data_IF_247396924235
#
_entry.id   IF_247396924235
#
_cell.length_a   1.000
_cell.length_b   1.000
_cell.length_c   1.000
_cell.angle_alpha   90.00
_cell.angle_beta   90.00
_cell.angle_gamma   90.00
#
_symmetry.space_group_name_H-M   'P 1'
#
loop_
_entity.id
_entity.type
_entity.pdbx_description
1 polymer ?
#
# COMPACT_ATOMS: atom_id res chain seq x y z
N UNK A 1 12.52 2.63 10.71
CA UNK A 1 12.05 1.31 10.48
C UNK A 1 12.64 0.60 9.48
N UNK A 2 13.88 -0.50 9.79
CA UNK A 2 14.03 -1.35 8.69
C UNK A 2 13.27 -2.51 8.52
N UNK A 3 13.65 -3.13 7.09
CA UNK A 3 12.67 -3.99 6.69
C UNK A 3 12.39 -5.37 7.18
N UNK A 4 13.50 -5.91 8.36
CA UNK A 4 13.34 -6.59 9.39
C UNK A 4 12.75 -6.46 10.48
N UNK A 5 12.71 -5.21 11.02
CA UNK A 5 11.83 -4.58 11.87
C UNK A 5 10.27 -4.72 11.93
N UNK A 6 10.27 -3.89 10.37
CA UNK A 6 8.48 -4.20 9.50
C UNK A 6 7.89 -5.73 10.16
N UNK A 7 8.76 -6.89 9.99
CA UNK A 7 8.36 -8.01 9.61
C UNK A 7 8.43 -8.79 10.99
N UNK A 8 8.87 -8.04 12.19
CA UNK A 8 9.21 -8.41 13.66
C UNK A 8 7.88 -8.10 14.09
N UNK A 9 7.17 -7.06 13.83
CA UNK A 9 6.23 -5.81 14.35
C UNK A 9 5.00 -6.68 13.65
N UNK A 10 4.80 -6.78 12.17
CA UNK A 10 3.90 -7.56 11.91
C UNK A 10 3.91 -9.42 12.00
N UNK A 11 4.44 -9.90 12.41
CA UNK A 11 4.61 -11.17 13.39
C UNK A 11 4.18 -10.97 14.56
N UNK A 12 4.71 -10.22 15.08
CA UNK A 12 4.26 -9.78 16.59
C UNK A 12 2.78 -9.72 16.70
N UNK A 13 2.25 -8.89 15.86
CA UNK A 13 0.74 -7.99 15.66
C UNK A 13 0.06 -9.96 15.30
N UNK A 14 0.67 -10.95 14.43
CA UNK A 14 -0.10 -11.84 14.06
C UNK A 14 0.02 -13.24 15.33
N UNK A 15 1.09 -13.04 16.24
CA UNK A 15 1.37 -13.85 17.19
C UNK A 15 0.24 -13.11 18.48
N UNK A 16 -0.10 -11.81 18.78
CA UNK A 16 -1.12 -11.69 19.53
C UNK A 16 -2.30 -11.67 19.21
N UNK A 17 -3.46 -11.85 17.46
CA UNK A 17 -4.53 -12.34 16.63
C UNK A 17 -4.19 -13.69 17.07
N UNK A 18 -3.35 -14.59 16.90
CA UNK A 18 -3.36 -15.97 16.97
C UNK A 18 -3.86 -16.76 18.49
N UNK A 19 -3.41 -15.72 19.79
CA UNK A 19 -3.93 -16.17 21.05
C UNK A 19 -4.95 -15.67 21.32
N UNK A 20 -5.92 -14.26 20.56
CA UNK A 20 -7.09 -14.56 20.13
C UNK A 20 -8.03 -14.94 19.81
N UNK A 21 -7.38 -15.17 18.48
CA UNK A 21 -8.66 -15.89 17.50
C UNK A 21 -8.63 -17.28 17.81
N UNK A 22 -7.76 -18.19 18.12
CA UNK A 22 -7.31 -19.55 18.11
C UNK A 22 -6.98 -20.10 16.55
N UNK A 23 -6.94 -21.33 16.36
CA UNK A 23 -7.05 -21.74 15.75
C UNK A 23 -7.79 -21.56 14.59
N UNK A 24 -8.27 -20.99 14.17
CA UNK A 24 -9.06 -20.51 12.78
C UNK A 24 -8.56 -21.43 11.61
N UNK A 25 -10.04 -21.83 10.65
CA UNK A 25 -9.70 -21.74 9.08
C UNK A 25 -9.88 -20.94 8.24
N UNK A 26 -10.05 -19.99 8.60
CA UNK A 26 -9.97 -18.44 7.71
C UNK A 26 -9.12 -17.16 8.61
N UNK A 27 -7.84 -17.14 8.02
CA UNK A 27 -7.01 -15.58 8.68
C UNK A 27 -7.81 -14.18 8.43
N UNK A 28 -7.63 -13.72 9.32
CA UNK A 28 -7.96 -12.10 9.51
C UNK A 28 -7.21 -11.52 8.41
N UNK A 29 -7.71 -10.81 7.61
CA UNK A 29 -7.30 -9.76 6.55
C UNK A 29 -6.60 -8.24 7.07
N UNK A 30 -5.17 -8.17 6.43
CA UNK A 30 -4.87 -6.69 6.69
C UNK A 30 -3.73 -6.69 5.63
N UNK A 31 -4.57 -5.22 4.65
CA UNK A 31 -3.92 -4.21 3.72
C UNK A 31 -3.12 -3.63 4.38
N UNK A 32 -1.76 -3.29 3.72
CA UNK A 32 -0.76 -2.35 4.25
C UNK A 32 -0.51 -1.88 2.67
N UNK A 33 -0.11 -0.40 2.97
CA UNK A 33 0.17 0.50 1.84
C UNK A 33 1.16 1.35 2.34
N UNK A 34 1.68 2.45 1.52
CA UNK A 34 2.60 3.36 2.13
C UNK A 34 3.82 2.91 1.95
N UNK A 35 4.93 3.30 2.52
CA UNK A 35 6.42 3.00 2.75
C UNK A 35 6.49 2.01 2.89
N UNK A 36 5.79 1.34 3.96
CA UNK A 36 6.26 -0.36 4.68
C UNK A 36 6.12 -1.38 3.25
N UNK A 37 4.65 -0.96 2.78
CA UNK A 37 4.16 -2.01 1.48
C UNK A 37 5.27 -1.61 0.59
N UNK A 38 5.79 -1.09 -0.36
CA UNK A 38 6.98 -0.97 -1.11
C UNK A 38 8.36 -1.43 -0.60
N UNK A 39 8.47 -1.43 0.40
CA UNK A 39 9.67 -1.88 1.20
C UNK A 39 9.40 -3.91 1.30
N UNK A 40 8.33 -4.12 1.97
CA UNK A 40 8.02 -5.54 1.71
C UNK A 40 8.22 -6.16 0.44
N UNK A 41 7.43 -5.42 -0.48
CA UNK A 41 7.38 -6.05 -2.08
C UNK A 41 8.72 -5.79 -2.55
N UNK A 42 9.97 -4.95 -2.26
CA UNK A 42 11.34 -5.03 -2.72
C UNK A 42 10.58 -3.97 -4.10
N UNK A 43 10.09 -3.11 -3.82
CA UNK A 43 9.60 -2.10 -4.68
C UNK A 43 10.39 -0.21 -4.78
N UNK A 44 11.20 -0.37 -3.62
CA UNK A 44 11.82 0.46 -3.46
C UNK A 44 13.52 0.33 -2.86
N UNK A 45 14.40 1.74 -3.37
CA UNK A 45 15.33 1.40 -2.58
C UNK A 45 15.88 1.74 -1.62
N UNK A 46 14.58 2.55 -0.78
CA UNK A 46 14.82 3.12 1.05
C UNK A 46 14.79 2.22 1.62
N UNK A 47 15.73 2.25 2.76
CA UNK A 47 16.27 1.52 3.59
C UNK A 47 15.56 1.44 4.57
N UNK A 48 14.46 2.29 4.91
CA UNK A 48 13.58 2.81 6.10
C UNK A 48 12.37 3.53 5.88
N UNK A 49 10.96 3.25 6.60
CA UNK A 49 10.46 4.28 6.66
C UNK A 49 9.80 4.47 8.08
N UNK A 50 9.19 5.28 8.33
CA UNK A 50 8.60 6.05 9.57
C UNK A 50 7.66 4.51 10.06
N UNK A 51 6.42 4.31 9.41
CA UNK A 51 5.42 3.85 10.29
C UNK A 51 5.11 2.82 9.28
N UNK A 52 4.62 1.82 9.69
CA UNK A 52 3.06 0.87 8.70
C UNK A 52 2.20 1.06 8.33
N UNK A 53 1.72 1.86 7.68
CA UNK A 53 0.09 2.10 7.17
C UNK A 53 -0.99 1.58 6.86
N UNK A 54 -1.74 0.76 7.54
CA UNK A 54 -2.81 0.00 7.69
C UNK A 54 -3.82 0.50 7.10
N UNK A 55 -4.14 -0.05 5.63
CA UNK A 55 -5.42 0.96 5.17
C UNK A 55 -6.85 0.15 5.46
N UNK A 56 -6.78 -1.13 5.46
CA UNK A 56 -7.87 -1.69 5.91
C UNK A 56 -7.59 -3.21 6.80
N UNK A 57 -8.48 -3.15 8.17
CA UNK A 57 -8.25 -4.69 8.97
C UNK A 57 -9.21 -4.77 9.32
N UNK A 58 -9.35 -6.34 9.70
CA UNK A 58 -10.30 -6.78 10.64
C UNK A 58 -10.99 -6.42 11.77
N UNK A 59 -11.90 -6.22 12.46
CA UNK A 59 -12.42 -6.10 13.73
C UNK A 59 -11.16 -5.65 14.97
N UNK A 60 -11.10 -7.47 15.37
CA UNK A 60 -10.38 -7.80 15.66
C UNK A 60 -8.81 -7.38 15.59
N UNK A 61 -8.35 -7.49 14.56
CA UNK A 61 -7.11 -7.59 14.73
C UNK A 61 -6.66 -5.91 14.50
N UNK A 62 -7.60 -4.72 14.29
CA UNK A 62 -7.82 -3.56 14.67
C UNK A 62 -7.54 -3.15 15.77
N UNK A 63 -8.42 -3.85 16.81
CA UNK A 63 -7.58 -3.57 18.34
C UNK A 63 -6.41 -3.41 18.84
N UNK A 64 -5.53 -5.03 18.05
CA UNK A 64 -4.56 -5.00 18.37
C UNK A 64 -3.78 -4.15 18.08
N UNK A 65 -3.87 -3.92 16.66
CA UNK A 65 -3.11 -2.23 15.70
C UNK A 65 -3.11 -1.26 16.83
N UNK A 66 -4.15 -1.37 17.42
CA UNK A 66 -4.30 0.41 18.16
C UNK A 66 -3.31 0.22 19.44
N UNK A 67 -2.29 -1.07 19.68
CA UNK A 67 -1.10 -0.84 20.62
C UNK A 67 -0.14 -0.89 20.10
N UNK A 68 -0.14 -0.88 18.54
CA UNK A 68 1.61 -0.62 18.10
C UNK A 68 1.93 0.82 17.82
N UNK A 69 2.68 1.44 18.76
CA UNK A 69 2.46 2.96 18.42
C UNK A 69 3.46 3.39 16.65
N UNK A 70 4.15 1.95 16.09
CA UNK A 70 4.54 1.96 14.41
C UNK A 70 3.63 1.90 14.12
N UNK A 71 2.41 1.59 14.49
CA UNK A 71 1.69 1.21 12.95
C UNK A 71 0.58 2.49 12.95
N UNK A 72 -0.17 2.69 11.69
CA UNK A 72 -1.03 4.26 11.44
C UNK A 72 -1.94 3.11 10.94
N UNK A 73 -3.35 2.90 11.60
CA UNK A 73 -4.53 2.86 11.26
C UNK A 73 -5.27 3.85 10.70
N UNK A 74 -4.89 5.64 10.67
CA UNK A 74 -5.60 6.54 10.12
C UNK A 74 -5.39 6.41 9.05
N UNK A 75 -5.12 5.87 8.11
CA UNK A 75 -4.99 5.77 6.49
C UNK A 75 -5.94 5.48 5.83
N UNK A 76 -7.30 5.46 6.35
CA UNK A 76 -8.35 5.23 5.48
C UNK A 76 -9.28 6.75 5.52
N UNK A 77 -8.69 7.52 5.85
CA UNK A 77 -8.87 8.84 5.63
C UNK A 77 -8.38 9.72 4.35
N UNK A 78 -7.55 8.32 3.88
CA UNK A 78 -7.01 8.72 2.75
C UNK A 78 -7.52 7.17 1.02
N UNK A 79 -8.67 6.80 1.80
CA UNK A 79 -9.33 5.76 0.38
C UNK A 79 -9.67 6.49 -0.91
N UNK A 80 -9.78 8.09 -1.23
CA UNK A 80 -10.04 8.22 -2.11
C UNK A 80 -8.67 8.85 -2.78
N UNK A 81 -7.83 7.89 -2.40
CA UNK A 81 -6.39 8.27 -3.14
C UNK A 81 -6.04 6.76 -3.87
N UNK A 82 -6.43 5.71 -3.67
CA UNK A 82 -6.27 4.86 -4.38
C UNK A 82 -7.27 4.19 -5.23
N UNK A 83 -7.05 3.68 -6.31
CA UNK A 83 -8.15 3.42 -7.57
C UNK A 83 -8.96 2.53 -6.90
N UNK A 84 -10.45 2.64 -7.37
CA UNK A 84 -11.54 2.54 -6.81
C UNK A 84 -11.52 0.46 -6.73
N UNK A 85 -11.10 -0.11 -7.56
CA UNK A 85 -11.21 -1.11 -7.73
C UNK A 85 -9.85 -2.16 -7.20
N UNK A 86 -9.02 -1.70 -6.42
CA UNK A 86 -7.79 -1.96 -5.82
C UNK A 86 -7.72 -3.59 -5.05
N UNK A 87 -8.89 -3.57 -4.68
CA UNK A 87 -8.97 -4.90 -4.15
C UNK A 87 -9.02 -6.46 -4.86
N UNK A 88 -9.68 -5.54 -5.77
CA UNK A 88 -9.34 -6.68 -7.24
C UNK A 88 -7.84 -7.51 -7.54
N UNK A 89 -6.93 -6.82 -7.06
CA UNK A 89 -5.08 -6.39 -7.59
C UNK A 89 -4.61 -6.67 -6.54
N UNK A 90 -4.99 -7.14 -4.88
CA UNK A 90 -4.44 -7.47 -3.94
C UNK A 90 -3.29 -8.78 -4.51
N UNK A 91 -1.76 -8.14 -3.61
CA UNK A 91 -0.77 -9.21 -3.39
C UNK A 91 -0.80 -9.34 -2.26
N UNK A 92 -1.02 -10.98 -2.31
CA UNK A 92 -0.37 -11.24 -0.81
C UNK A 92 0.74 -11.24 -0.27
N UNK A 93 0.98 -10.77 0.52
CA UNK A 93 2.66 -10.87 1.48
C UNK A 93 3.30 -12.01 1.84
N UNK A 94 4.46 -12.60 1.19
CA UNK A 94 5.16 -13.29 1.70
C UNK A 94 5.70 -13.55 3.41
N UNK A 95 4.70 -13.35 4.47
CA UNK A 95 5.43 -13.37 5.69
C UNK A 95 4.63 -14.73 5.94
N UNK A 96 5.49 -15.34 7.00
CA UNK A 96 4.90 -16.34 7.85
C UNK A 96 4.32 -16.26 8.92
N UNK A 97 3.00 -16.36 8.99
CA UNK A 97 2.13 -15.73 9.74
C UNK A 97 1.02 -16.84 10.01
N UNK A 98 0.08 -16.89 11.00
CA UNK A 98 -0.54 -18.06 11.71
C UNK A 98 -2.33 -17.80 11.99
N UNK A 99 -2.46 -16.22 11.82
CA UNK A 99 -3.76 -16.23 12.25
C UNK A 99 -3.97 -14.70 11.26
N UNK A 100 -3.45 -14.09 10.62
CA UNK A 100 -3.31 -12.87 9.78
C UNK A 100 -2.94 -13.20 8.04
N UNK A 101 -3.48 -12.83 7.57
CA UNK A 101 -3.14 -13.16 5.70
C UNK A 101 -2.66 -11.38 6.10
N UNK A 102 -1.52 -10.85 5.33
CA UNK A 102 -1.23 -9.42 4.87
C UNK A 102 -1.34 -9.45 3.83
N UNK A 103 -1.71 -8.08 2.77
CA UNK A 103 -1.87 -7.94 2.02
C UNK A 103 -1.58 -6.97 1.43
N UNK A 104 -0.97 -6.37 -0.34
CA UNK A 104 -0.52 -4.67 -0.55
C UNK A 104 -1.42 -5.20 -1.71
N UNK A 105 -2.15 -3.63 -2.21
CA UNK A 105 -2.44 -3.58 -2.98
C UNK A 105 -1.32 -3.86 -4.40
N UNK A 106 -1.98 -3.75 -5.79
CA UNK A 106 -0.62 -3.94 -7.11
C UNK A 106 0.27 -3.04 -6.91
N UNK A 107 1.36 -2.82 -7.73
CA UNK A 107 2.13 -1.89 -7.75
C UNK A 107 1.99 -0.68 -8.66
N UNK A 108 0.77 -0.54 -9.05
CA UNK A 108 0.56 0.29 -9.62
C UNK A 108 -0.53 1.14 -8.88
N UNK A 109 -1.54 0.46 -7.99
CA UNK A 109 -2.66 1.00 -6.84
C UNK A 109 -1.35 1.49 -5.95
N UNK A 110 -0.17 1.33 -5.46
CA UNK A 110 0.21 1.84 -4.77
C UNK A 110 1.09 3.05 -5.22
N UNK A 111 1.90 2.75 -6.82
CA UNK A 111 2.30 3.51 -7.59
C UNK A 111 1.33 5.19 -7.22
N UNK A 112 -0.26 5.10 -7.44
CA UNK A 112 -1.54 6.14 -8.06
C UNK A 112 -1.50 7.00 -6.51
N UNK A 113 -1.09 5.98 -5.19
CA UNK A 113 -1.40 6.87 -3.88
C UNK A 113 -0.52 7.91 -3.87
N UNK A 114 0.89 7.39 -4.39
CA UNK A 114 2.37 8.06 -4.43
C UNK A 114 2.04 9.31 -5.03
N UNK A 115 1.28 9.05 -6.30
CA UNK A 115 1.24 10.35 -7.07
C UNK A 115 0.73 11.14 -6.74
N UNK A 116 -0.50 10.92 -6.09
CA UNK A 116 -1.56 11.65 -4.84
C UNK A 116 -0.51 12.56 -3.98
N UNK A 117 0.45 12.11 -3.58
CA UNK A 117 0.71 12.42 -2.23
C UNK A 117 2.18 12.95 -2.71
N UNK A 118 2.98 13.16 -3.76
CA UNK A 118 4.15 13.88 -4.08
C UNK A 118 5.26 14.37 -3.77
N UNK A 119 5.77 13.86 -2.67
CA UNK A 119 6.64 14.16 -1.34
C UNK A 119 7.72 13.61 -1.91
N UNK A 120 8.89 13.69 -2.04
CA UNK A 120 10.62 13.68 -2.02
C UNK A 120 10.87 11.58 -1.97
N UNK A 121 10.30 11.51 -1.00
CA UNK A 121 9.91 9.81 -0.53
C UNK A 121 9.54 9.61 -1.58
N UNK A 122 8.02 10.00 -1.80
CA UNK A 122 6.95 9.15 -2.85
C UNK A 122 7.50 9.30 -4.07
N UNK A 123 8.21 10.07 -4.37
CA UNK A 123 9.10 10.31 -5.87
C UNK A 123 9.82 9.10 -5.65
N UNK A 124 10.32 8.85 -5.37
CA UNK A 124 11.91 7.57 -4.83
C UNK A 124 11.18 6.27 -4.56
N UNK A 125 9.89 5.93 -4.37
CA UNK A 125 9.01 4.93 -4.26
C UNK A 125 8.88 4.75 -5.75
N UNK A 126 8.11 5.60 -6.35
CA UNK A 126 7.69 5.35 -7.88
C UNK A 126 8.86 5.22 -8.44
N UNK A 127 10.50 6.03 -8.53
CA UNK A 127 11.08 5.64 -9.50
C UNK A 127 12.00 3.59 -8.93
N UNK A 128 11.99 3.88 -7.83
CA UNK A 128 11.74 2.38 -7.76
C UNK A 128 11.07 1.14 -7.82
N UNK A 129 9.72 1.59 -8.04
CA UNK A 129 9.06 0.56 -8.32
C UNK A 129 8.90 0.50 -10.47
N UNK A 130 9.51 1.63 -10.22
CA UNK A 130 9.43 1.88 -12.15
C UNK A 130 11.27 0.89 -12.35
N UNK A 131 11.97 1.09 -11.47
CA UNK A 131 13.40 0.38 -12.19
C UNK A 131 13.30 -1.17 -11.53
N UNK A 132 12.06 -1.48 -10.78
CA UNK A 132 12.03 -3.08 -10.22
C UNK A 132 12.10 -3.66 -11.50
N UNK A 133 11.37 -3.23 -12.53
CA UNK A 133 10.50 -4.16 -13.46
C UNK A 133 9.49 -4.75 -12.77
N UNK A 134 9.09 -4.55 -11.87
CA UNK A 134 7.37 -4.75 -11.08
C UNK A 134 6.69 -4.02 -11.65
N UNK A 135 6.30 -3.24 -12.29
CA UNK A 135 5.20 -2.01 -12.69
C UNK A 135 4.77 -2.21 -14.01
N UNK A 136 3.48 -2.59 -14.48
CA UNK A 136 2.99 -2.45 -15.77
C UNK A 136 2.53 -1.22 -16.05
N UNK A 137 3.31 -1.04 -17.08
CA UNK A 137 2.73 1.05 -17.65
C UNK A 137 1.52 0.69 -18.48
N UNK A 138 1.06 -0.11 -18.92
CA UNK A 138 -0.43 -0.48 -19.41
C UNK A 138 -1.59 -0.36 -18.25
N UNK A 139 -1.56 -0.74 -17.28
CA UNK A 139 -2.06 -0.99 -16.50
C UNK A 139 -1.86 0.77 -15.44
N UNK A 140 -0.92 0.88 -15.04
CA UNK A 140 -0.41 2.17 -14.95
C UNK A 140 -1.56 3.15 -15.24
N UNK A 141 -1.30 3.00 -16.69
CA UNK A 141 -1.83 4.62 -17.80
C UNK A 141 -3.44 4.03 -17.60
N UNK A 142 -4.23 2.38 -17.40
CA UNK A 142 -5.67 2.42 -17.04
C UNK A 142 -5.98 2.90 -16.03
N UNK A 143 -5.42 2.45 -14.46
CA UNK A 143 -5.69 2.93 -13.34
C UNK A 143 -5.67 4.38 -13.54
N UNK A 144 -4.57 5.22 -14.19
CA UNK A 144 -4.92 6.80 -14.17
C UNK A 144 -6.29 7.61 -14.71
N UNK A 145 -6.13 6.85 -15.79
CA UNK A 145 -7.15 7.28 -16.81
C UNK A 145 -8.62 6.61 -16.99
N UNK A 146 -8.46 5.86 -16.58
CA UNK A 146 -10.07 4.60 -16.13
C UNK A 146 -11.03 5.56 -15.70
N UNK A 147 -12.21 5.67 -16.10
CA UNK A 147 -13.23 5.97 -15.32
C UNK A 147 -13.58 5.52 -14.29
N UNK A 148 -13.21 3.68 -14.40
CA UNK A 148 -13.72 3.20 -12.84
C UNK A 148 -12.88 2.89 -11.75
N UNK A 149 -11.67 3.66 -12.02
CA UNK A 149 -10.29 4.11 -10.92
C UNK A 149 -10.43 4.99 -10.63
N UNK A 150 -9.13 5.74 -10.48
CA UNK A 150 -8.73 6.69 -10.21
C UNK A 150 -9.95 7.75 -9.95
N UNK A 151 -10.20 7.70 -10.75
CA UNK A 151 -11.50 9.06 -11.21
C UNK A 151 -12.41 8.85 -10.36
N UNK A 152 -13.03 7.52 -10.34
CA UNK A 152 -13.78 6.81 -9.29
C UNK A 152 -14.04 6.82 -8.05
N UNK A 153 -13.03 6.99 -7.69
CA UNK A 153 -12.16 6.90 -6.03
C UNK A 153 -11.96 8.32 -5.34
N UNK A 154 -11.50 9.44 -6.56
CA UNK A 154 -11.56 10.57 -6.59
C UNK A 154 -12.32 11.64 -5.95
N UNK A 155 -12.71 12.00 -4.48
CA UNK A 155 -13.71 13.36 -4.11
C UNK A 155 -13.32 14.61 -4.59
N UNK A 156 -12.14 14.89 -4.95
CA UNK A 156 -11.72 16.14 -5.34
C UNK A 156 -11.23 16.51 -6.66
N UNK A 157 -11.93 16.53 -8.05
CA UNK A 157 -11.44 16.80 -9.29
C UNK A 157 -10.53 17.51 -9.16
N UNK A 158 -9.86 18.35 -8.61
CA UNK A 158 -8.53 19.22 -8.46
C UNK A 158 -7.10 18.20 -8.32
N UNK A 159 -7.30 17.48 -7.11
CA UNK A 159 -6.78 16.52 -6.77
C UNK A 159 -6.44 15.28 -7.95
N UNK A 160 -7.29 14.77 -8.42
CA UNK A 160 -7.05 14.07 -9.60
C UNK A 160 -6.56 14.89 -10.81
N UNK A 161 -7.02 16.24 -11.11
CA UNK A 161 -6.13 16.73 -12.46
C UNK A 161 -4.17 16.63 -11.76
N UNK A 162 -4.57 16.86 -10.25
CA UNK A 162 -3.08 17.25 -9.79
C UNK A 162 -2.29 15.85 -10.23
N UNK A 163 -2.98 14.90 -9.50
CA UNK A 163 -2.43 13.54 -9.88
C UNK A 163 -1.87 12.80 -11.15
N UNK A 164 -3.05 13.09 -11.83
CA UNK A 164 -2.84 13.00 -13.53
C UNK A 164 -1.50 13.85 -13.94
N UNK A 165 -1.24 15.29 -13.73
CA UNK A 165 -0.17 15.94 -13.96
C UNK A 165 1.23 15.10 -13.63
N UNK A 166 0.95 14.38 -12.10
CA UNK A 166 2.41 13.88 -11.31
C UNK A 166 2.63 12.85 -12.60
N UNK A 167 1.73 12.27 -12.74
CA UNK A 167 1.56 11.30 -13.72
C UNK A 167 2.39 11.29 -15.04
N UNK A 168 1.90 12.67 -15.68
CA UNK A 168 2.69 12.73 -17.12
C UNK A 168 3.92 13.25 -16.94
N UNK A 169 4.39 13.87 -15.76
CA UNK A 169 5.43 14.07 -15.70
C UNK A 169 6.65 12.81 -15.64
N UNK A 170 5.97 12.21 -14.72
CA UNK A 170 6.82 11.01 -14.77
C UNK A 170 7.26 10.02 -15.90
N UNK A 171 5.75 9.91 -16.81
CA UNK A 171 5.63 9.36 -18.24
C UNK A 171 7.31 9.52 -18.92
N UNK A 172 6.76 10.94 -18.90
CA UNK A 172 8.29 11.68 -19.80
C UNK A 172 9.52 11.42 -19.37
N UNK A 173 9.66 12.04 -17.86
CA UNK A 173 10.76 11.86 -17.13
C UNK A 173 11.59 9.87 -17.43
N UNK A 174 10.82 8.48 -17.84
CA UNK A 174 10.99 7.49 -18.06
C UNK A 174 10.97 7.30 -19.33
N UNK A 175 11.01 8.42 -20.22
CA UNK A 175 10.77 8.33 -21.99
C UNK A 175 9.58 7.23 -22.43
N UNK A 176 8.56 7.61 -21.29
CA UNK A 176 7.27 6.38 -21.71
C UNK A 176 5.97 7.42 -22.86
#
# INVERSE_FOLDING_TARGET
>A
MHKENLIEILQGIDEEAALLLGVSSSKARVILVGGAAFMLRDLTTRQATHDIDVLSADAVVRGIIANYPEVNGGVAAFADQIPYNFEDRLVRLNLSTQAIDFFAPSTEDLVVMKLYAQRPNDVQDIDGAIASGQMDWGLLETLVYGEDEAKASCLVERRYEEMVRAYETIKARWGR
#
